data_IF_458091324041
#
_entry.id   IF_458091324041
#
_cell.length_a   1.000
_cell.length_b   1.000
_cell.length_c   1.000
_cell.angle_alpha   90.00
_cell.angle_beta   90.00
_cell.angle_gamma   90.00
#
_symmetry.space_group_name_H-M   'P 1'
#
loop_
_entity.id
_entity.type
_entity.pdbx_description
1 polymer ?
#
# COMPACT_ATOMS: atom_id res chain seq x y z
N UNK A 1 6.01 9.05 9.07
CA UNK A 1 6.10 9.65 7.67
C UNK A 1 4.65 10.28 7.92
N UNK A 2 3.38 9.59 7.26
CA UNK A 2 2.16 10.05 7.27
C UNK A 2 2.06 11.32 8.02
N UNK A 3 2.25 10.91 9.63
CA UNK A 3 1.49 12.35 10.68
C UNK A 3 2.90 13.40 10.37
N UNK A 4 3.98 13.52 10.25
CA UNK A 4 4.77 14.38 9.78
C UNK A 4 4.18 15.29 8.74
N UNK A 5 3.67 14.63 7.58
CA UNK A 5 3.67 15.44 5.93
C UNK A 5 2.43 15.74 6.49
N UNK A 6 1.46 15.22 7.19
CA UNK A 6 -0.03 15.66 7.46
C UNK A 6 -0.55 16.69 8.22
N UNK A 7 0.10 16.15 9.47
CA UNK A 7 -0.11 16.98 10.70
C UNK A 7 0.94 17.98 10.55
N UNK A 8 1.97 17.67 10.78
CA UNK A 8 3.12 18.96 11.26
C UNK A 8 3.26 19.77 9.98
N UNK A 9 3.23 19.22 8.93
CA UNK A 9 3.63 19.90 7.68
C UNK A 9 2.44 20.47 7.15
N UNK A 10 1.25 20.11 7.08
CA UNK A 10 -0.03 20.74 7.00
C UNK A 10 -0.41 20.37 5.31
N UNK A 11 0.33 19.35 4.80
CA UNK A 11 0.06 18.95 3.63
C UNK A 11 -1.29 18.25 3.42
N UNK A 12 -2.00 18.59 2.20
CA UNK A 12 -3.44 17.74 2.28
C UNK A 12 -3.26 17.36 0.51
N UNK A 13 -3.96 15.96 1.13
CA UNK A 13 -3.60 14.90 0.02
C UNK A 13 -5.15 14.77 -0.81
N UNK A 14 -5.06 15.33 -1.78
CA UNK A 14 -6.27 14.97 -2.68
C UNK A 14 -5.68 13.10 -3.55
N UNK A 15 -6.85 12.23 -3.30
CA UNK A 15 -6.70 11.56 -3.74
C UNK A 15 -8.16 11.04 -5.20
N UNK A 16 -7.10 10.26 -6.22
CA UNK A 16 -8.01 10.43 -7.69
C UNK A 16 -8.72 9.31 -7.29
N UNK A 17 -9.87 9.06 -8.21
CA UNK A 17 -10.85 8.30 -8.17
C UNK A 17 -9.84 6.98 -8.15
N UNK A 18 -9.20 7.05 -8.84
CA UNK A 18 -8.22 5.52 -8.86
C UNK A 18 -7.52 4.98 -7.36
N UNK A 19 -7.36 5.93 -6.82
CA UNK A 19 -6.39 5.96 -5.67
C UNK A 19 -8.14 5.19 -4.76
N UNK A 20 -8.60 6.05 -4.72
CA UNK A 20 -9.90 5.58 -4.41
C UNK A 20 -10.28 4.52 -4.05
N UNK A 21 -10.57 3.93 -5.59
CA UNK A 21 -10.88 2.73 -5.57
C UNK A 21 -10.18 1.91 -5.11
N UNK A 22 -8.96 2.20 -5.32
CA UNK A 22 -7.94 0.58 -4.82
C UNK A 22 -7.99 0.73 -3.37
N UNK A 23 -7.76 1.96 -2.50
CA UNK A 23 -8.24 1.66 -1.28
C UNK A 23 -9.45 0.98 -0.57
N UNK A 24 -10.80 1.00 -1.80
CA UNK A 24 -11.91 0.45 -1.43
C UNK A 24 -11.71 -0.94 -1.41
N UNK A 25 -10.93 -1.33 -2.92
CA UNK A 25 -10.71 -2.36 -3.22
C UNK A 25 -10.31 -3.53 -2.24
N UNK A 26 -8.90 -2.66 -1.62
CA UNK A 26 -8.10 -3.42 -0.70
C UNK A 26 -8.40 -3.15 0.74
N UNK A 27 -9.64 -2.31 0.97
CA UNK A 27 -10.08 -2.26 2.55
C UNK A 27 -9.28 -1.64 3.19
N UNK A 28 -8.24 -0.21 3.08
CA UNK A 28 -7.25 -0.17 3.35
C UNK A 28 -7.28 1.38 3.56
N UNK A 29 -7.11 1.91 4.68
CA UNK A 29 -6.74 3.23 5.07
C UNK A 29 -5.90 3.94 4.35
N UNK A 30 -5.51 4.87 3.46
CA UNK A 30 -4.27 5.43 3.24
C UNK A 30 -3.02 5.10 3.91
N UNK A 31 -3.52 5.60 5.63
CA UNK A 31 -2.02 5.40 6.51
C UNK A 31 -1.50 4.21 6.50
N UNK A 32 -2.17 3.06 6.04
CA UNK A 32 -2.26 1.80 6.06
C UNK A 32 -1.36 1.65 4.81
N UNK A 33 -0.86 1.92 3.78
CA UNK A 33 -0.69 1.67 2.90
C UNK A 33 1.37 2.47 2.63
N UNK A 34 2.41 1.48 2.42
CA UNK A 34 3.52 2.30 2.97
C UNK A 34 3.71 3.45 1.48
N UNK A 35 4.40 4.64 2.14
CA UNK A 35 4.62 6.10 1.34
C UNK A 35 4.81 5.58 -0.26
N UNK A 36 5.94 4.49 -0.59
CA UNK A 36 6.53 4.58 -1.78
C UNK A 36 5.57 3.54 -2.28
N UNK A 37 4.42 2.54 -1.74
CA UNK A 37 3.45 2.29 -2.46
C UNK A 37 2.56 3.28 -3.35
N UNK A 38 2.75 4.40 -2.10
CA UNK A 38 1.46 5.29 -2.91
C UNK A 38 2.01 5.82 -4.28
N UNK A 39 3.05 6.09 -4.11
CA UNK A 39 3.98 6.88 -5.10
C UNK A 39 3.72 5.72 -6.54
N UNK A 40 3.88 4.58 -6.30
CA UNK A 40 3.60 3.55 -7.09
C UNK A 40 1.98 3.94 -7.96
N UNK A 41 1.20 4.31 -6.89
CA UNK A 41 -0.32 4.73 -7.61
C UNK A 41 -0.44 5.70 -8.30
N UNK A 42 0.35 7.05 -7.95
CA UNK A 42 0.08 8.19 -8.98
C UNK A 42 1.56 7.87 -10.45
N UNK A 43 2.44 7.42 -10.17
CA UNK A 43 3.33 6.71 -11.64
C UNK A 43 2.45 5.69 -12.37
N UNK A 44 1.44 4.88 -11.90
CA UNK A 44 0.63 4.51 -12.96
C UNK A 44 -0.19 5.00 -13.42
N UNK A 45 -1.00 5.98 -12.71
CA UNK A 45 -1.70 6.99 -13.79
C UNK A 45 -1.45 7.97 -14.16
N UNK A 46 -0.25 8.54 -14.51
CA UNK A 46 0.26 9.28 -14.91
C UNK A 46 1.30 8.32 -16.47
N UNK A 47 1.52 7.17 -16.55
CA UNK A 47 2.00 6.34 -17.25
C UNK A 47 0.84 5.64 -18.07
N UNK A 48 -0.13 5.41 -17.75
CA UNK A 48 -1.94 5.32 -18.07
C UNK A 48 -2.42 6.56 -19.06
N UNK A 49 -1.68 7.44 -18.44
CA UNK A 49 -2.81 8.85 -18.99
C UNK A 49 -1.24 9.20 -20.39
N UNK A 50 -0.30 9.20 -20.15
CA UNK A 50 1.13 8.97 -21.56
C UNK A 50 0.76 8.00 -22.57
N UNK A 51 -0.11 6.71 -22.17
CA UNK A 51 -0.36 5.53 -23.08
C UNK A 51 -1.71 5.68 -23.64
N UNK A 52 -2.02 6.33 -23.16
CA UNK A 52 -3.56 6.99 -23.94
C UNK A 52 -4.98 6.19 -23.39
N UNK A 53 -4.13 5.14 -22.01
CA UNK A 53 -5.10 4.30 -21.25
C UNK A 53 -6.08 4.74 -20.44
N UNK A 54 -7.05 4.66 -20.27
CA UNK A 54 -8.23 4.50 -19.00
C UNK A 54 -7.12 3.63 -17.93
N UNK A 55 -6.87 4.44 -16.45
CA UNK A 55 -6.39 4.15 -15.21
C UNK A 55 -7.70 2.90 -14.68
N UNK A 56 -7.53 1.46 -14.85
CA UNK A 56 -8.38 1.32 -14.32
C UNK A 56 -7.73 0.35 -13.23
N UNK A 57 -8.98 -0.43 -12.28
CA UNK A 57 -8.50 -1.39 -11.22
C UNK A 57 -8.07 -2.72 -11.48
N UNK A 58 -8.61 -3.16 -12.45
CA UNK A 58 -7.72 -4.63 -13.27
C UNK A 58 -6.85 -3.93 -13.82
N UNK A 59 -6.05 -3.30 -14.63
CA UNK A 59 -4.87 -2.40 -15.19
C UNK A 59 -4.04 -2.65 -14.29
N UNK A 60 -4.34 -1.76 -12.83
CA UNK A 60 -3.64 -1.72 -12.11
C UNK A 60 -2.92 -2.99 -11.21
N UNK A 61 -4.35 -3.92 -10.73
CA UNK A 61 -3.88 -5.11 -10.30
C UNK A 61 -2.78 -6.36 -11.73
N UNK A 62 -3.06 -5.91 -12.88
CA UNK A 62 -2.22 -6.71 -13.91
C UNK A 62 -0.64 -6.49 -13.28
N UNK A 63 -0.57 -5.43 -13.21
CA UNK A 63 0.92 -4.55 -13.28
C UNK A 63 1.15 -4.57 -11.50
N UNK A 64 0.56 -4.62 -10.77
CA UNK A 64 1.06 -4.72 -9.10
C UNK A 64 0.65 -5.59 -8.12
N UNK A 65 1.31 -6.05 -7.65
CA UNK A 65 0.51 -7.23 -6.46
C UNK A 65 0.83 -6.48 -4.77
N UNK A 66 -0.50 -6.76 -4.42
CA UNK A 66 -0.29 -6.27 -2.67
C UNK A 66 0.60 -7.22 -1.84
N UNK A 67 1.85 -6.91 -1.14
CA UNK A 67 2.82 -7.72 -0.12
C UNK A 67 2.31 -6.77 1.00
N UNK A 68 1.49 -7.63 1.46
CA UNK A 68 1.30 -7.76 3.05
C UNK A 68 2.75 -7.78 4.27
N UNK A 69 3.51 -6.48 5.28
CA UNK A 69 4.31 -6.74 5.95
C UNK A 69 3.51 -8.20 6.79
N UNK A 70 4.28 -9.36 7.03
CA UNK A 70 3.76 -9.93 8.50
C UNK A 70 4.11 -9.00 9.40
N UNK A 71 3.36 -9.11 10.24
CA UNK A 71 3.71 -8.10 11.79
C UNK A 71 4.73 -8.81 12.01
N UNK A 72 6.13 -8.06 12.82
CA UNK A 72 6.87 -8.39 13.00
C UNK A 72 7.34 -9.38 13.83
N UNK A 73 5.85 -9.88 14.81
CA UNK A 73 5.96 -10.52 16.00
C UNK A 73 5.64 -11.88 15.31
N UNK A 74 5.10 -12.36 14.43
CA UNK A 74 4.92 -13.51 13.56
C UNK A 74 6.04 -14.86 13.06
N UNK A 75 7.03 -13.88 12.83
CA UNK A 75 8.59 -14.42 12.21
C UNK A 75 9.38 -14.42 13.76
N UNK A 76 8.94 -13.90 15.06
CA UNK A 76 9.85 -13.98 16.42
C UNK A 76 8.40 -15.45 17.00
N UNK A 77 7.20 -15.59 16.70
CA UNK A 77 6.56 -16.77 17.57
C UNK A 77 7.69 -17.79 17.89
N UNK A 78 8.72 -18.57 17.31
CA UNK A 78 9.31 -19.45 17.59
C UNK A 78 10.39 -19.11 18.36
N UNK A 79 10.94 -17.92 18.87
CA UNK A 79 11.46 -17.71 20.17
C UNK A 79 10.81 -16.45 21.35
N UNK A 80 9.82 -17.01 21.67
CA UNK A 80 9.10 -16.19 22.86
C UNK A 80 8.54 -16.92 23.74
N UNK A 81 9.07 -16.89 24.98
CA UNK A 81 8.35 -18.12 26.20
C UNK A 81 7.05 -17.94 26.42
N UNK A 82 6.34 -18.86 26.43
CA UNK A 82 4.91 -19.45 26.59
C UNK A 82 4.75 -18.49 27.53
N UNK A 83 3.43 -17.49 27.68
CA UNK A 83 2.92 -16.70 28.78
C UNK A 83 3.27 -15.02 28.54
N UNK A 84 3.76 -14.63 27.58
CA UNK A 84 3.94 -13.08 27.47
C UNK A 84 2.70 -12.20 26.69
N UNK A 85 2.20 -11.77 27.20
CA UNK A 85 0.84 -10.97 26.82
C UNK A 85 0.75 -10.40 25.17
N UNK A 86 0.49 -11.04 24.45
CA UNK A 86 0.88 -9.95 23.21
C UNK A 86 0.42 -8.48 22.98
N UNK A 87 1.88 -8.04 22.48
CA UNK A 87 1.11 -6.84 21.97
C UNK A 87 -0.05 -6.28 20.85
N UNK A 88 -0.92 -5.77 21.00
CA UNK A 88 -1.97 -5.37 19.93
C UNK A 88 -1.46 -5.71 18.92
N UNK A 89 -1.68 -6.68 17.56
CA UNK A 89 -1.39 -6.46 16.35
C UNK A 89 -1.00 -5.32 15.75
N UNK A 90 -0.23 -4.83 15.70
CA UNK A 90 0.56 -4.08 14.99
C UNK A 90 -0.27 -4.10 13.12
N UNK A 91 -1.43 -3.27 13.28
CA UNK A 91 -1.70 -3.15 11.52
C UNK A 91 -0.57 -2.98 10.93
N UNK A 92 -0.17 -4.64 9.97
CA UNK A 92 1.33 -4.39 9.57
C UNK A 92 0.89 -3.42 8.49
N UNK A 93 2.06 -2.85 7.69
CA UNK A 93 2.18 -1.98 6.61
C UNK A 93 1.75 -2.88 5.21
N UNK A 94 1.28 -2.29 4.48
CA UNK A 94 0.81 -3.29 3.16
C UNK A 94 1.92 -2.13 2.24
N UNK A 95 2.37 -2.98 1.39
CA UNK A 95 2.91 -2.27 0.13
C UNK A 95 2.39 -2.75 -1.07
N UNK A 96 2.93 -2.35 -1.91
CA UNK A 96 2.87 -2.81 -3.88
C UNK A 96 4.00 -3.29 -3.97
N UNK A 97 3.85 -4.10 -4.84
CA UNK A 97 5.04 -5.20 -5.54
C UNK A 97 4.67 -4.66 -6.85
N UNK A 98 5.60 -4.31 -8.08
CA UNK A 98 5.39 -4.22 -9.24
C UNK A 98 5.82 -5.96 -9.65
N UNK A 99 4.59 -6.48 -10.35
CA UNK A 99 5.34 -7.53 -11.27
C UNK A 99 6.40 -7.66 -11.96
N UNK A 100 7.69 -8.29 -12.37
CA UNK A 100 8.89 -8.81 -12.91
C UNK A 100 8.35 -8.82 -14.38
N UNK A 101 6.90 -9.57 -14.35
CA UNK A 101 6.57 -9.89 -16.03
C UNK A 101 4.89 -9.39 -16.34
N UNK A 102 5.34 -7.83 -16.92
CA UNK A 102 4.26 -7.74 -17.22
C UNK A 102 3.08 -7.70 -18.61
N UNK A 103 4.61 -8.33 -19.95
CA UNK A 103 4.44 -8.69 -21.38
C UNK A 103 4.59 -9.90 -21.56
N UNK A 104 4.58 -11.15 -20.56
CA UNK A 104 4.94 -12.53 -20.97
C UNK A 104 3.59 -12.75 -21.75
#
# INVERSE_FOLDING_TARGET
MYELAFRNLGFKMSFTDLEIAVFRHLRLAPSQLHPNSLAFLRAFEITTDHLGLAPTLPLFFYAFRLQRSCPRGEKAKGKLPKGAEQPPSKFGWVSLKQRTRIFD
#
